data_IF_639020372628
#
_entry.id   IF_639020372628
#
_cell.length_a   1.000
_cell.length_b   1.000
_cell.length_c   1.000
_cell.angle_alpha   90.00
_cell.angle_beta   90.00
_cell.angle_gamma   90.00
#
_symmetry.space_group_name_H-M   'P 1'
#
loop_
_entity.id
_entity.type
_entity.pdbx_description
1 polymer ?
#
# COMPACT_ATOMS: atom_id res chain seq x y z
N UNK A 1 14.43 15.27 -2.47
CA UNK A 1 14.11 13.62 -3.00
C UNK A 1 14.36 12.92 -1.77
N UNK A 2 13.50 12.05 -1.24
CA UNK A 2 13.48 11.66 -0.32
C UNK A 2 14.20 10.11 -0.26
N UNK A 3 15.33 10.09 -0.49
CA UNK A 3 15.90 8.92 -0.45
C UNK A 3 16.27 8.13 0.94
N UNK A 4 14.91 7.63 1.50
CA UNK A 4 14.84 6.67 2.62
C UNK A 4 14.86 5.27 2.41
N UNK A 5 15.71 4.52 2.79
CA UNK A 5 16.30 3.09 3.05
C UNK A 5 14.93 2.46 3.49
N UNK A 6 14.20 2.05 2.29
CA UNK A 6 12.61 1.33 2.65
C UNK A 6 13.19 -0.20 3.37
N UNK A 7 12.67 -0.09 4.76
CA UNK A 7 13.03 -1.41 5.59
C UNK A 7 12.01 -2.51 4.83
N UNK A 8 12.09 -2.92 3.87
CA UNK A 8 11.65 -4.04 3.39
C UNK A 8 11.20 -3.80 1.78
N UNK A 9 10.85 -5.24 1.14
CA UNK A 9 10.93 -5.06 -0.10
C UNK A 9 9.56 -4.53 -0.18
N UNK A 10 9.69 -4.01 -1.70
CA UNK A 10 8.28 -2.68 -2.58
C UNK A 10 7.39 -3.38 -2.39
N UNK A 11 6.35 -3.15 -3.52
CA UNK A 11 4.88 -3.68 -3.78
C UNK A 11 4.96 -4.88 -4.73
N UNK A 12 5.68 -3.94 -5.70
CA UNK A 12 5.86 -5.31 -6.65
C UNK A 12 6.87 -6.36 -6.92
N UNK A 13 7.73 -6.56 -5.81
CA UNK A 13 8.76 -7.93 -5.06
C UNK A 13 8.01 -8.36 -4.38
N UNK A 14 7.01 -7.96 -3.24
CA UNK A 14 5.99 -8.67 -2.65
C UNK A 14 4.72 -8.97 -3.27
N UNK A 15 4.13 -8.47 -4.46
CA UNK A 15 3.64 -9.06 -5.37
C UNK A 15 3.77 -10.21 -5.78
N UNK A 16 5.25 -10.12 -6.91
CA UNK A 16 6.08 -11.66 -7.31
C UNK A 16 6.15 -12.16 -6.24
N UNK A 17 6.50 -12.14 -5.19
CA UNK A 17 7.35 -13.04 -4.29
C UNK A 17 8.58 -12.74 -4.51
N UNK A 18 9.42 -12.28 -4.72
CA UNK A 18 11.37 -12.05 -5.31
C UNK A 18 11.52 -11.21 -4.01
N UNK A 19 12.89 -11.64 -3.96
CA UNK A 19 13.90 -11.21 -3.38
C UNK A 19 14.11 -9.14 -4.11
N UNK A 20 14.01 -8.45 -2.89
CA UNK A 20 13.98 -7.02 -3.27
C UNK A 20 15.24 -6.09 -3.18
N UNK A 21 16.08 -5.63 -3.37
CA UNK A 21 17.27 -5.12 -3.15
C UNK A 21 17.32 -3.43 -2.60
N UNK A 22 15.98 -3.15 -2.10
CA UNK A 22 15.54 -2.31 -1.37
C UNK A 22 15.90 -1.20 -2.04
N UNK A 23 16.93 -0.85 -3.06
CA UNK A 23 17.23 0.75 -3.96
C UNK A 23 16.15 1.39 -4.84
N UNK A 24 16.02 2.11 -5.12
CA UNK A 24 14.63 3.05 -5.49
C UNK A 24 15.30 3.90 -6.54
N UNK A 25 14.92 3.30 -7.45
CA UNK A 25 14.06 1.81 -8.35
C UNK A 25 14.98 0.56 -7.87
N UNK A 26 14.48 -0.64 -7.55
CA UNK A 26 14.91 -1.63 -7.13
C UNK A 26 15.47 -2.26 -8.74
N UNK A 27 16.23 -3.04 -8.42
CA UNK A 27 16.67 -3.81 -9.53
C UNK A 27 15.97 -4.29 -10.78
N UNK A 28 14.49 -5.48 -9.58
CA UNK A 28 13.79 -6.06 -10.42
C UNK A 28 13.05 -4.93 -11.06
N UNK A 29 12.71 -3.80 -10.79
CA UNK A 29 11.56 -2.63 -11.00
C UNK A 29 11.77 -2.34 -12.15
N UNK A 30 13.70 -2.19 -12.04
CA UNK A 30 14.20 -0.78 -13.03
C UNK A 30 14.16 -2.07 -14.33
N UNK A 31 14.72 -3.28 -14.23
CA UNK A 31 14.52 -4.40 -15.45
C UNK A 31 12.94 -4.42 -15.97
N UNK A 32 12.21 -4.26 -15.48
CA UNK A 32 10.92 -4.28 -15.36
C UNK A 32 10.04 -2.58 -16.15
N UNK A 33 10.79 -2.09 -16.27
CA UNK A 33 10.75 -0.82 -16.27
C UNK A 33 9.19 -0.46 -16.18
N UNK A 34 9.13 -0.84 -14.72
CA UNK A 34 7.68 -0.30 -13.86
C UNK A 34 8.15 0.67 -12.81
N UNK A 35 6.87 0.96 -12.48
CA UNK A 35 7.24 2.56 -10.94
C UNK A 35 7.73 1.55 -9.44
N UNK A 36 8.60 1.53 -9.28
CA UNK A 36 8.77 1.22 -8.31
C UNK A 36 8.13 2.07 -6.56
N UNK A 37 7.46 1.25 -6.20
CA UNK A 37 6.87 2.07 -4.91
C UNK A 37 6.78 1.20 -3.72
N UNK A 38 6.96 1.72 -2.41
CA UNK A 38 6.78 1.20 -1.50
C UNK A 38 6.08 1.38 -0.36
N UNK A 39 4.89 1.91 -0.97
CA UNK A 39 3.56 2.30 -0.72
C UNK A 39 2.99 0.76 0.57
N UNK A 40 3.10 1.00 2.06
CA UNK A 40 2.48 0.49 2.35
C UNK A 40 0.94 0.33 2.92
N UNK A 41 0.71 0.16 2.00
CA UNK A 41 -1.14 0.02 1.75
C UNK A 41 -1.64 -1.17 2.76
N UNK A 42 -1.42 -0.58 4.07
CA UNK A 42 -2.38 -1.50 4.82
C UNK A 42 -3.97 -1.50 4.08
N UNK A 43 -4.74 -2.37 2.83
CA UNK A 43 -5.63 -2.66 2.33
C UNK A 43 -5.90 -2.92 3.69
N UNK A 44 -7.22 -2.23 3.97
CA UNK A 44 -8.10 -2.54 5.59
C UNK A 44 -8.47 -3.82 4.90
N UNK A 45 -8.59 -5.05 5.13
CA UNK A 45 -9.32 -6.12 4.91
C UNK A 45 -10.72 -6.14 6.35
N UNK A 46 -11.60 -5.53 6.01
CA UNK A 46 -12.69 -5.59 6.65
C UNK A 46 -13.84 -4.60 5.62
N UNK A 47 -14.92 -5.46 5.76
CA UNK A 47 -15.95 -4.65 5.10
C UNK A 47 -17.05 -4.05 5.88
N UNK A 48 -17.12 -2.74 4.93
CA UNK A 48 -17.59 -1.38 6.46
C UNK A 48 -18.34 -2.08 7.11
N UNK A 49 -17.99 -1.93 8.58
CA UNK A 49 -18.97 -1.85 9.24
C UNK A 49 -20.27 -0.98 9.63
N UNK A 50 -21.46 -1.93 9.79
CA UNK A 50 -22.62 -1.20 9.62
C UNK A 50 -22.71 -0.20 10.52
N UNK A 51 -21.70 0.70 10.88
CA UNK A 51 -21.61 2.02 11.19
C UNK A 51 -21.96 3.08 10.35
N UNK A 52 -21.47 2.65 8.83
CA UNK A 52 -21.78 3.69 8.34
C UNK A 52 -22.78 4.12 7.34
N UNK A 53 -24.02 3.36 7.72
CA UNK A 53 -25.56 3.03 7.31
C UNK A 53 -26.72 3.58 8.16
N UNK A 54 -26.12 4.21 9.67
CA UNK A 54 -27.23 4.96 10.96
C UNK A 54 -26.76 6.30 10.33
N UNK A 55 -26.87 6.83 9.34
CA UNK A 55 -27.24 8.65 9.34
C UNK A 55 -28.74 8.43 9.25
N UNK A 56 -29.65 8.22 9.94
CA UNK A 56 -31.08 7.87 9.92
C UNK A 56 -31.98 8.36 10.76
N UNK A 57 -32.33 9.90 10.83
CA UNK A 57 -33.18 10.21 11.87
C UNK A 57 -33.07 9.96 13.25
N UNK A 58 -32.38 10.69 13.85
CA UNK A 58 -32.86 11.12 15.42
C UNK A 58 -32.41 12.93 15.97
N UNK A 59 -33.10 14.13 15.50
CA UNK A 59 -33.29 14.63 16.42
C UNK A 59 -34.62 15.89 16.04
N UNK A 60 -35.26 15.56 16.77
CA UNK A 60 -36.74 16.21 16.96
C UNK A 60 -36.52 16.86 18.10
N UNK A 61 -36.13 18.09 18.23
CA UNK A 61 -36.82 19.06 19.21
C UNK A 61 -36.82 20.52 18.55
#
# INVERSE_FOLDING_TARGET
MASHPAIGACDNCKRRKVKCDTTSPCANCRTSQISCQYRAVPRKRGRPSKAALRVSTWDEQ
#
